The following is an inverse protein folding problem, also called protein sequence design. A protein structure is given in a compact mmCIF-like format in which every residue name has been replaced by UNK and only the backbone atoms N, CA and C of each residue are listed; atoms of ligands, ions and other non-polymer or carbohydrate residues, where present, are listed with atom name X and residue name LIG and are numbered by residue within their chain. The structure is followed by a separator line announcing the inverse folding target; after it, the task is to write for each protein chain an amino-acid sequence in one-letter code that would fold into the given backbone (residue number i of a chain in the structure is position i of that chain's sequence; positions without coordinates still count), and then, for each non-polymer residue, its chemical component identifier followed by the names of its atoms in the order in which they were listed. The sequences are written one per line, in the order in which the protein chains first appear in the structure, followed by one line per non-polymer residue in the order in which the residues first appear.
data_IF_032946845420
#
_entry.id   IF_032946845420
#
_cell.length_a   1.000
_cell.length_b   1.000
_cell.length_c   1.000
_cell.angle_alpha   90.00
_cell.angle_beta   90.00
_cell.angle_gamma   90.00
#
_symmetry.space_group_name_H-M   'P 1'
#
loop_
_entity.id
_entity.type
_entity.pdbx_description
1 polymer ?
#
# COMPACT_ATOMS: atom_id res chain seq x y z
N UNK A 1 -5.92 -10.45 17.39
CA UNK A 1 -6.55 -11.53 15.76
C UNK A 1 -7.02 -10.21 14.75
N UNK A 2 -6.79 -9.86 13.78
CA UNK A 2 -7.55 -9.16 13.16
C UNK A 2 -8.79 -10.48 12.19
N UNK A 3 -9.75 -10.33 12.57
CA UNK A 3 -11.10 -10.91 11.78
C UNK A 3 -11.48 -10.52 10.76
N UNK A 4 -12.14 -10.77 9.85
CA UNK A 4 -13.04 -10.35 8.37
C UNK A 4 -14.28 -10.98 9.36
N UNK A 5 -15.87 -9.78 8.93
CA UNK A 5 -17.19 -9.95 9.15
C UNK A 5 -17.90 -10.90 7.58
N UNK A 6 -16.59 -10.89 6.94
CA UNK A 6 -17.37 -11.79 5.98
C UNK A 6 -16.46 -12.31 5.06
N UNK A 7 -16.72 -13.58 4.84
CA UNK A 7 -16.15 -14.84 4.29
C UNK A 7 -15.67 -14.58 2.70
N UNK A 8 -14.89 -14.65 2.87
CA UNK A 8 -14.55 -14.38 1.12
C UNK A 8 -12.94 -15.16 0.72
N UNK A 9 -12.94 -15.19 -0.55
CA UNK A 9 -11.59 -15.88 -0.96
C UNK A 9 -10.34 -14.93 -0.70
N UNK A 10 -10.70 -13.92 -0.82
CA UNK A 10 -9.73 -12.37 -0.94
C UNK A 10 -8.88 -12.21 0.32
N UNK A 11 -9.42 -12.46 1.12
CA UNK A 11 -8.63 -12.68 2.90
C UNK A 11 -8.97 -11.03 3.02
N UNK A 12 -7.99 -10.81 4.26
CA UNK A 12 -8.12 -9.10 4.55
C UNK A 12 -6.92 -8.59 3.99
N UNK A 13 -6.84 -7.64 3.48
CA UNK A 13 -6.44 -6.88 2.92
C UNK A 13 -5.54 -5.95 3.98
N UNK A 14 -4.47 -5.34 3.95
CA UNK A 14 -4.20 -4.67 5.25
C UNK A 14 -3.07 -3.21 4.42
N UNK A 15 -2.95 -2.30 4.76
CA UNK A 15 -2.41 -1.39 3.81
C UNK A 15 -1.06 -0.33 5.05
N UNK A 16 -0.23 -0.41 4.79
CA UNK A 16 0.57 1.03 5.44
C UNK A 16 0.40 2.00 4.41
N UNK A 17 -0.19 3.20 4.75
CA UNK A 17 -0.22 4.18 3.89
C UNK A 17 0.19 5.64 4.08
N UNK A 18 1.37 5.09 4.96
CA UNK A 18 2.21 6.39 5.56
C UNK A 18 3.95 5.68 5.49
N UNK A 19 5.03 6.83 5.27
CA UNK A 19 6.30 6.18 5.75
C UNK A 19 6.81 5.61 6.91
N UNK A 20 5.29 4.99 7.76
CA UNK A 20 5.80 4.55 8.70
C UNK A 20 6.45 2.96 8.55
N UNK A 21 7.09 1.92 9.29
CA UNK A 21 7.12 0.69 9.14
C UNK A 21 6.08 -0.34 10.09
N UNK A 22 4.88 0.35 10.56
CA UNK A 22 4.11 0.18 11.81
C UNK A 22 3.80 -1.34 11.27
N UNK A 23 3.24 -1.82 10.22
CA UNK A 23 2.72 -3.20 9.95
C UNK A 23 3.55 -4.30 9.70
N UNK A 24 5.08 -3.53 9.44
CA UNK A 24 6.28 -4.21 9.23
C UNK A 24 7.27 -4.77 10.41
N UNK A 25 6.82 -3.97 11.24
CA UNK A 25 7.46 -3.52 12.53
C UNK A 25 6.66 -4.76 13.39
N UNK A 26 5.06 -4.81 13.17
CA UNK A 26 4.25 -5.45 13.90
C UNK A 26 4.14 -7.25 13.24
N UNK A 27 5.08 -7.41 12.08
CA UNK A 27 5.41 -8.91 11.47
C UNK A 27 4.23 -9.35 10.97
N UNK A 28 3.20 -7.67 10.53
CA UNK A 28 1.45 -8.00 9.81
C UNK A 28 2.40 -8.26 8.41
N UNK A 29 3.37 -7.63 7.93
CA UNK A 29 3.15 -7.81 6.05
C UNK A 29 5.25 -8.00 6.28
N UNK A 30 5.37 -8.38 5.17
CA UNK A 30 6.64 -8.23 4.96
C UNK A 30 7.38 -7.14 4.38
N UNK A 31 8.45 -6.77 4.64
CA UNK A 31 9.36 -5.81 3.40
C UNK A 31 9.13 -5.69 2.20
N UNK A 32 9.02 -7.47 1.49
CA UNK A 32 9.45 -7.73 0.20
C UNK A 32 7.85 -7.03 -0.27
N UNK A 33 7.79 -6.40 -1.91
CA UNK A 33 6.83 -5.96 -2.12
C UNK A 33 6.74 -6.98 -3.14
N UNK A 34 5.70 -7.65 -4.15
CA UNK A 34 5.04 -7.75 -5.10
C UNK A 34 4.49 -6.80 -6.18
N UNK A 35 3.95 -6.69 -7.57
CA UNK A 35 3.28 -6.16 -8.30
C UNK A 35 1.66 -6.96 -7.86
N UNK A 36 0.42 -6.34 -7.61
CA UNK A 36 -0.83 -6.91 -7.02
C UNK A 36 -1.54 -7.36 -8.18
N UNK A 37 -1.40 -6.18 -8.94
CA UNK A 37 -2.23 -6.56 -10.29
C UNK A 37 -1.37 -6.60 -11.68
N UNK A 38 -1.03 -7.84 -12.00
CA UNK A 38 0.34 -8.27 -12.89
C UNK A 38 -0.29 -8.14 -14.11
N UNK A 39 -0.20 -7.24 -15.27
CA UNK A 39 -0.14 -7.51 -16.76
C UNK A 39 1.15 -8.02 -17.31
N UNK A 40 0.79 -8.40 -18.68
CA UNK A 40 1.84 -8.68 -19.39
C UNK A 40 3.75 -8.25 -19.53
N UNK A 41 3.31 -6.58 -19.48
CA UNK A 41 4.81 -6.58 -19.49
C UNK A 41 4.87 -5.37 -18.03
N UNK A 42 3.89 -5.12 -17.31
CA UNK A 42 4.03 -4.14 -15.95
C UNK A 42 3.22 -4.58 -15.49
N UNK A 43 1.88 -3.29 -14.73
CA UNK A 43 1.27 -3.51 -13.58
C UNK A 43 -0.06 -2.64 -13.53
N UNK A 44 -1.16 -2.94 -12.75
CA UNK A 44 -2.78 -1.83 -12.75
C UNK A 44 -2.36 -1.86 -11.23
N UNK A 45 -3.22 -0.45 -11.43
CA UNK A 45 -3.71 0.05 -9.78
C UNK A 45 -4.69 -0.83 -9.57
N UNK A 46 -5.41 -0.46 -7.92
CA UNK A 46 -6.45 -0.67 -7.89
C UNK A 46 -7.75 0.25 -8.62
N UNK A 47 -8.75 -0.35 -7.97
CA UNK A 47 -10.02 0.70 -9.22
C UNK A 47 -10.54 1.61 -8.17
N UNK A 48 -10.42 3.11 -8.93
CA UNK A 48 -10.97 4.08 -8.13
C UNK A 48 -12.63 4.33 -9.01
N UNK A 49 -13.06 5.37 -7.91
CA UNK A 49 -14.51 5.91 -8.26
C UNK A 49 -14.46 6.98 -9.33
N UNK A 50 -13.24 7.48 -9.41
CA UNK A 50 -13.28 8.97 -9.86
C UNK A 50 -11.59 9.01 -10.59
N UNK A 51 -11.30 9.32 -11.55
CA UNK A 51 -9.74 9.64 -12.47
C UNK A 51 -9.46 11.13 -12.41
N UNK A 52 -9.94 12.11 -11.69
CA UNK A 52 -9.66 13.63 -11.50
C UNK A 52 -9.84 13.98 -9.97
N UNK A 53 -10.54 12.87 -9.07
CA UNK A 53 -10.40 13.15 -7.58
C UNK A 53 -9.12 12.99 -6.93
N UNK A 54 -8.67 13.85 -6.47
CA UNK A 54 -6.86 13.27 -5.83
C UNK A 54 -7.27 12.09 -4.66
N UNK A 55 -6.54 11.36 -5.27
CA UNK A 55 -6.49 9.57 -4.66
C UNK A 55 -6.40 10.15 -3.23
N UNK A 56 -6.36 10.82 -2.54
CA UNK A 56 -5.86 10.61 -0.81
C UNK A 56 -7.48 10.96 -0.63
N UNK A 57 -8.27 11.55 -1.17
CA UNK A 57 -9.24 11.89 -0.88
C UNK A 57 -10.48 10.56 -1.39
N UNK A 58 -10.10 10.33 -2.54
CA UNK A 58 -10.84 8.86 -3.01
C UNK A 58 -10.49 7.24 -1.89
N UNK A 59 -9.03 7.71 -1.34
CA UNK A 59 -8.67 6.41 0.01
C UNK A 59 -9.47 6.68 1.69
N UNK A 60 -10.14 7.74 1.55
CA UNK A 60 -10.08 8.42 2.27
C UNK A 60 -9.55 8.91 3.59
N UNK A 61 -8.63 9.07 2.99
CA UNK A 61 -7.25 9.54 4.17
C UNK A 61 -6.95 10.84 4.39
N UNK A 62 -7.07 10.86 5.82
CA UNK A 62 -6.80 12.60 6.90
C UNK A 62 -5.91 12.94 6.52
N UNK A 63 -4.35 12.23 6.48
CA UNK A 63 -3.57 12.69 6.45
C UNK A 63 -2.36 12.49 4.71
N UNK A 64 -3.05 12.19 3.79
CA UNK A 64 -2.57 11.66 2.31
C UNK A 64 -0.92 12.50 2.13
N UNK A 65 -0.14 11.23 2.04
CA UNK A 65 1.29 11.74 1.87
C UNK A 65 1.15 13.04 0.66
N UNK A 66 2.27 13.55 0.95
CA UNK A 66 2.73 14.78 -0.05
C UNK A 66 3.22 14.32 -0.87
N UNK A 67 4.35 15.01 -1.58
CA UNK A 67 5.35 14.48 -2.51
C UNK A 67 6.12 13.45 -2.27
N UNK A 68 6.28 12.42 -2.57
CA UNK A 68 6.97 11.25 -2.50
C UNK A 68 7.20 10.39 -3.60
N UNK A 69 8.85 10.15 -3.67
CA UNK A 69 10.02 9.65 -4.51
C UNK A 69 9.61 8.68 -4.94
N UNK A 70 9.15 7.88 -6.02
CA UNK A 70 8.93 6.21 -6.10
C UNK A 70 10.04 6.06 -7.47
N UNK A 71 10.49 4.85 -7.56
CA UNK A 71 11.20 4.30 -8.89
C UNK A 71 10.23 3.15 -9.70
N UNK A 72 10.61 3.99 -11.15
CA UNK A 72 9.40 3.18 -11.88
C UNK A 72 10.02 2.86 -12.83
N UNK A 73 10.67 1.41 -13.64
CA UNK A 73 11.62 1.42 -14.59
C UNK A 73 12.99 2.05 -14.55
N UNK A 74 13.77 1.73 -12.80
CA UNK A 74 14.89 3.00 -12.85
C UNK A 74 14.60 4.36 -13.00
N UNK A 75 13.73 4.71 -12.75
CA UNK A 75 13.83 6.22 -13.00
C UNK A 75 12.77 6.75 -12.07
N UNK A 76 13.27 7.83 -11.04
CA UNK A 76 12.72 8.62 -10.41
C UNK A 76 11.00 9.46 -11.43
N UNK A 77 10.02 9.24 -9.95
CA UNK A 77 8.59 9.86 -10.74
C UNK A 77 8.41 10.21 -8.63
N UNK A 78 7.81 12.08 -9.01
CA UNK A 78 7.45 12.05 -7.69
C UNK A 78 5.99 12.15 -7.84
N UNK A 79 5.23 11.66 -6.78
CA UNK A 79 3.53 11.16 -6.80
C UNK A 79 3.19 12.03 -5.38
N UNK A 80 2.00 12.85 -5.50
CA UNK A 80 1.58 13.29 -4.68
C UNK A 80 -0.10 12.86 -4.17
N UNK A 81 -0.18 12.06 -3.29
CA UNK A 81 -1.64 11.87 -2.75
C UNK A 81 -2.45 12.45 -2.54
N UNK A 82 -2.12 13.73 -1.78
CA UNK A 82 -2.75 14.82 -1.33
C UNK A 82 -3.41 15.71 -2.51
N UNK A 83 -2.90 15.78 -3.30
CA UNK A 83 -3.22 16.62 -4.83
C UNK A 83 -3.51 16.11 -5.86
N UNK A 84 -3.00 15.26 -5.86
CA UNK A 84 -2.77 14.64 -7.56
C UNK A 84 -4.27 13.42 -7.89
N UNK A 85 -4.64 13.38 -8.72
CA UNK A 85 -5.47 12.46 -9.29
C UNK A 85 -4.91 10.86 -9.88
N UNK A 86 -5.69 10.04 -10.45
CA UNK A 86 -4.98 9.03 -10.93
C UNK A 86 -4.58 9.40 -12.35
N UNK A 87 -5.21 10.30 -12.89
CA UNK A 87 -5.23 10.95 -14.44
C UNK A 87 -3.96 11.64 -14.01
N UNK A 88 -3.24 12.67 -13.52
CA UNK A 88 -2.18 13.49 -13.12
C UNK A 88 -0.93 12.32 -12.77
N UNK A 89 -1.12 11.03 -11.98
CA UNK A 89 0.04 10.02 -11.75
C UNK A 89 0.57 9.79 -13.05
N UNK A 90 -0.67 8.42 -13.88
CA UNK A 90 -0.66 8.33 -15.07
C UNK A 90 0.00 9.14 -16.14
N UNK A 91 -0.20 10.39 -16.23
CA UNK A 91 0.50 11.56 -17.09
C UNK A 91 2.00 11.61 -16.76
N UNK A 92 2.48 11.42 -14.87
CA UNK A 92 3.82 11.55 -14.30
C UNK A 92 4.39 10.29 -14.89
N UNK A 93 3.96 8.80 -14.67
CA UNK A 93 4.31 7.75 -15.07
C UNK A 93 4.98 7.84 -16.60
N UNK A 94 3.80 8.17 -17.88
CA UNK A 94 3.92 8.17 -18.97
C UNK A 94 5.09 9.04 -19.58
N UNK A 95 5.42 10.02 -18.81
CA UNK A 95 6.52 10.76 -19.38
C UNK A 95 8.41 10.01 -19.09
N UNK A 96 8.00 9.10 -18.26
CA UNK A 96 9.30 8.19 -18.27
C UNK A 96 9.85 7.64 -19.40
N UNK A 97 10.73 7.62 -19.86
CA UNK A 97 12.00 6.97 -20.80
C UNK A 97 11.23 5.16 -20.60
N UNK A 98 10.69 4.74 -21.87
CA UNK A 98 10.74 3.42 -22.13
C UNK A 98 9.42 2.56 -20.71
N UNK A 99 8.73 3.38 -20.34
CA UNK A 99 7.48 3.23 -19.74
C UNK A 99 6.30 4.18 -20.74
N UNK A 100 5.35 2.71 -20.41
CA UNK A 100 3.86 4.11 -21.04
C UNK A 100 2.49 3.29 -19.41
N UNK A 101 2.06 4.55 -19.44
CA UNK A 101 1.14 4.55 -18.61
C UNK A 101 0.00 5.39 -19.05
N UNK A 102 -1.41 4.72 -19.36
CA UNK A 102 -2.56 5.70 -19.74
C UNK A 102 -3.80 5.22 -18.27
N UNK A 103 -5.18 5.85 -18.19
CA UNK A 103 -6.30 5.16 -17.11
C UNK A 103 -6.98 4.68 -18.30
N UNK A 104 -7.21 3.95 -17.59
CA UNK A 104 -8.58 2.97 -18.61
C UNK A 104 -9.32 2.80 -18.06
N UNK A 105 -10.77 2.42 -18.09
CA UNK A 105 -11.92 2.15 -17.15
C UNK A 105 -12.11 1.09 -17.87
N UNK A 106 -13.39 0.44 -16.70
CA UNK A 106 -14.00 -0.97 -16.54
C UNK A 106 -15.17 -0.42 -15.93
N UNK A 107 -16.39 -1.25 -16.23
CA UNK A 107 -17.97 -1.62 -15.71
C UNK A 107 -17.88 -2.55 -14.39
N UNK A 108 -17.88 -2.11 -12.86
CA UNK A 108 -17.75 -2.95 -11.94
C UNK A 108 -19.37 -3.12 -11.50
N UNK A 109 -20.16 -3.74 -11.08
CA UNK A 109 -21.23 -3.68 -10.47
C UNK A 109 -22.37 -2.40 -11.48
N UNK A 110 -21.99 -2.56 -12.64
CA UNK A 110 -22.49 -1.35 -13.14
C UNK A 110 -22.50 -0.21 -12.89
N UNK A 111 -21.31 -0.13 -12.27
CA UNK A 111 -20.68 1.66 -11.95
C UNK A 111 -19.03 1.51 -12.98
N UNK A 112 -18.87 3.11 -13.23
CA UNK A 112 -17.85 3.04 -14.27
C UNK A 112 -16.53 2.92 -13.07
N UNK A 113 -15.86 2.18 -13.56
CA UNK A 113 -14.24 2.50 -12.42
C UNK A 113 -12.83 2.74 -13.36
N UNK A 114 -12.41 3.48 -12.38
CA UNK A 114 -11.21 3.65 -13.60
C UNK A 114 -9.82 2.98 -12.54
N UNK A 115 -8.48 2.78 -13.86
CA UNK A 115 -7.60 2.17 -13.21
C UNK A 115 -6.39 3.25 -13.93
N UNK A 116 -5.02 2.55 -13.33
CA UNK A 116 -3.79 3.27 -14.01
C UNK A 116 -3.29 1.89 -14.74
N UNK A 117 -3.28 1.73 -16.20
CA UNK A 117 -2.78 0.61 -16.67
C UNK A 117 -0.90 1.08 -16.94
N UNK A 118 -0.16 0.43 -16.38
CA UNK A 118 1.56 0.93 -17.16
C UNK A 118 2.21 -0.47 -17.82
N UNK A 119 2.91 -0.24 -19.02
CA UNK A 119 3.57 -1.34 -19.40
C UNK A 119 5.23 -0.86 -19.54
N UNK A 120 5.54 -1.61 -19.94
CA UNK A 120 7.20 -1.59 -20.22
C UNK A 120 8.04 -1.55 -18.79
N UNK A 121 7.40 -2.14 -18.02
CA UNK A 121 8.46 -2.19 -16.80
C UNK A 121 7.75 -3.28 -15.64
N UNK A 122 8.50 -3.94 -15.30
CA UNK A 122 8.33 -4.83 -14.37
C UNK A 122 8.83 -4.39 -12.72
N UNK A 123 9.70 -3.55 -13.02
CA UNK A 123 10.34 -2.98 -12.02
C UNK A 123 9.80 -1.33 -10.86
N UNK A 124 9.65 -1.66 -9.97
CA UNK A 124 8.85 -0.79 -8.66
C UNK A 124 9.62 -0.89 -7.41
N UNK A 125 9.76 0.46 -7.08
CA UNK A 125 10.18 0.57 -5.76
C UNK A 125 9.91 1.39 -5.02
N UNK A 126 9.43 1.35 -4.02
CA UNK A 126 8.31 2.22 -3.12
C UNK A 126 8.73 2.17 -1.24
N UNK A 127 9.58 2.82 -1.15
CA UNK A 127 10.08 3.03 0.19
C UNK A 127 9.01 3.77 1.36
N UNK A 128 7.88 4.80 0.84
CA UNK A 128 7.02 5.00 1.51
C UNK A 128 5.45 4.84 0.94
N UNK A 129 5.44 3.56 0.55
CA UNK A 129 4.20 2.90 0.53
C UNK A 129 3.06 3.32 -0.40
N UNK A 130 3.26 4.67 -1.89
CA UNK A 130 2.68 5.21 -2.54
C UNK A 130 1.92 3.99 -3.21
N UNK A 131 2.67 3.37 -4.24
CA UNK A 131 2.73 2.40 -4.79
C UNK A 131 1.69 1.30 -4.43
N UNK A 132 1.65 0.81 -3.39
CA UNK A 132 1.00 0.36 -2.51
C UNK A 132 -0.62 1.00 -2.04
N UNK A 133 -0.50 1.98 -1.93
CA UNK A 133 -1.85 2.49 -1.87
C UNK A 133 -2.38 2.72 -2.92
N UNK A 134 -1.87 3.03 -4.44
CA UNK A 134 -2.28 3.06 -5.37
C UNK A 134 -3.12 1.36 -5.65
N UNK A 135 -2.40 0.50 -4.90
CA UNK A 135 -2.68 -1.03 -5.55
C UNK A 135 -2.01 -1.40 -6.35
N UNK A 136 -0.91 -1.21 -7.01
CA UNK A 136 0.30 -1.19 -8.11
C UNK A 136 0.83 -2.17 -7.40
N UNK A 137 1.58 -2.32 -6.33
CA UNK A 137 2.34 -3.35 -5.22
C UNK A 137 1.33 -3.78 -4.32
N UNK A 138 1.73 -4.72 -3.40
CA UNK A 138 1.22 -5.51 -2.34
C UNK A 138 2.74 -6.10 -1.33
N UNK A 139 2.52 -5.48 -0.50
CA UNK A 139 3.46 -6.57 0.96
C UNK A 139 3.25 -8.04 0.75
N UNK A 140 4.21 -8.71 0.50
CA UNK A 140 3.93 -10.11 0.23
C UNK A 140 4.20 -10.54 1.64
N UNK A 141 2.70 -11.04 2.00
CA UNK A 141 1.88 -12.12 3.15
C UNK A 141 2.69 -13.08 3.11
N UNK A 142 4.13 -13.34 4.08
CA UNK A 142 4.10 -14.44 4.44
C UNK A 142 2.98 -15.76 4.13
N UNK A 143 2.59 -16.82 3.71
CA UNK A 143 2.16 -17.85 3.60
C UNK A 143 0.97 -18.03 5.38
N UNK A 144 -0.05 -17.64 5.91
CA UNK A 144 -0.87 -17.12 6.62
C UNK A 144 -1.51 -18.55 6.85
N UNK A 145 -0.75 -19.54 7.45
CA UNK A 145 -1.93 -20.19 7.95
C UNK A 145 -2.81 -20.01 8.92
N UNK A 146 -4.09 -19.92 8.74
CA UNK A 146 -5.20 -18.61 9.84
C UNK A 146 -4.75 -18.63 10.65
N UNK A 147 -3.97 -17.86 11.14
CA UNK A 147 -3.30 -17.21 12.36
C UNK A 147 -2.40 -16.26 11.93
N UNK A 148 -2.48 -14.98 11.52
CA UNK A 148 -1.41 -13.93 11.60
C UNK A 148 -0.62 -14.02 13.20
N UNK A 149 0.34 -14.69 13.09
CA UNK A 149 1.02 -14.12 14.70
C UNK A 149 1.71 -13.04 13.89
N UNK A 150 1.73 -11.87 14.92
CA UNK A 150 2.94 -11.05 14.92
C UNK A 150 4.29 -11.79 15.60
N UNK A 151 5.26 -11.14 15.18
CA UNK A 151 6.86 -11.33 15.48
C UNK A 151 6.94 -11.50 17.08
N UNK A 152 7.47 -11.70 17.72
CA UNK A 152 7.89 -11.34 19.21
C UNK A 152 8.20 -9.72 19.34
N UNK A 153 7.23 -9.60 20.21
CA UNK A 153 7.19 -7.45 20.94
C UNK A 153 8.00 -8.30 22.27
N UNK A 154 8.73 -7.07 22.59
CA UNK A 154 8.97 -7.27 23.79
C UNK A 154 9.07 -5.58 24.53
N UNK A 155 8.95 -5.61 25.51
CA UNK A 155 8.63 -4.61 26.60
C UNK A 155 10.02 -3.32 25.70
N UNK A 156 9.88 -1.97 26.19
CA UNK A 156 11.09 -0.98 26.27
C UNK A 156 12.22 -1.68 26.79
N UNK A 157 12.21 -2.69 27.64
CA UNK A 157 14.02 -3.35 28.10
C UNK A 157 14.09 -3.78 26.82
N UNK A 158 13.13 -4.26 25.65
CA UNK A 158 14.12 -5.08 24.72
C UNK A 158 14.56 -6.53 24.89
N UNK A 159 13.89 -6.78 26.34
CA UNK A 159 14.14 -8.46 26.68
C UNK A 159 13.05 -9.15 27.20
N UNK A 160 12.06 -8.62 27.65
CA UNK A 160 11.10 -9.27 27.67
C UNK A 160 9.70 -9.35 26.94
N UNK A 161 9.26 -10.00 26.65
CA UNK A 161 8.72 -10.45 25.54
C UNK A 161 7.07 -10.30 26.47
N UNK A 162 6.32 -9.64 25.32
CA UNK A 162 5.05 -8.85 25.40
C UNK A 162 3.99 -9.77 25.75
N UNK A 163 3.41 -10.06 26.86
CA UNK A 163 2.35 -11.15 27.05
C UNK A 163 0.41 -10.55 27.25
N UNK A 164 -0.62 -11.25 27.42
CA UNK A 164 -1.71 -11.04 27.91
C UNK A 164 -2.25 -9.46 29.15
N UNK A 165 -1.34 -9.97 29.90
CA UNK A 165 -0.80 -8.73 31.23
C UNK A 165 0.39 -7.80 30.89
N UNK A 166 0.64 -7.41 29.63
CA UNK A 166 2.04 -6.22 29.75
C UNK A 166 1.18 -5.07 29.59
N UNK A 167 1.33 -4.08 30.46
CA UNK A 167 0.44 -3.00 30.24
C UNK A 167 1.47 -1.98 29.48
N UNK A 168 0.62 -1.49 28.51
CA UNK A 168 0.51 -0.41 27.85
C UNK A 168 2.07 0.53 27.62
N UNK A 169 2.44 1.33 28.99
CA UNK A 169 3.52 2.04 29.46
C UNK A 169 4.62 1.32 29.15
N UNK A 170 4.66 -0.24 29.57
CA UNK A 170 5.74 -1.50 29.46
C UNK A 170 6.31 -1.16 27.87
N UNK A 171 5.04 -1.18 27.13
CA UNK A 171 5.02 -1.48 25.33
C UNK A 171 5.54 -0.36 24.92
N UNK A 172 5.07 1.14 24.78
CA UNK A 172 5.53 2.14 24.57
C UNK A 172 6.24 3.18 25.30
N UNK A 173 6.72 2.76 26.53
CA UNK A 173 6.96 3.87 27.71
C UNK A 173 6.20 4.63 28.35
N UNK A 174 6.51 5.34 29.50
CA UNK A 174 6.08 5.82 30.36
C UNK A 174 4.82 7.30 29.67
N UNK A 175 5.03 7.89 28.37
CA UNK A 175 4.24 9.37 28.01
C UNK A 175 3.30 8.58 26.95
N UNK A 176 2.94 7.48 26.87
CA UNK A 176 1.08 7.34 26.15
C UNK A 176 0.45 7.40 26.99
N UNK A 177 -0.40 8.44 26.76
CA UNK A 177 -1.85 8.88 27.74
C UNK A 177 -3.11 8.20 26.48
#
# INVERSE_FOLDING_TARGET
VLTSDETGAEGISVLEASSGNVLNNLGLITSATAIKNTTSDGAMSDSFADSNTAVGSLLGLTSPPGDVSVTIGGQAVTINLATQSITTIAANIDALAGVSASVVSDTVDGETRYRIDISGTTSFVDDDHVLQSLGILEGTYGAVAEVLTGGTVNTTDGTTAISSTTQWDQIFGANVQ
#
